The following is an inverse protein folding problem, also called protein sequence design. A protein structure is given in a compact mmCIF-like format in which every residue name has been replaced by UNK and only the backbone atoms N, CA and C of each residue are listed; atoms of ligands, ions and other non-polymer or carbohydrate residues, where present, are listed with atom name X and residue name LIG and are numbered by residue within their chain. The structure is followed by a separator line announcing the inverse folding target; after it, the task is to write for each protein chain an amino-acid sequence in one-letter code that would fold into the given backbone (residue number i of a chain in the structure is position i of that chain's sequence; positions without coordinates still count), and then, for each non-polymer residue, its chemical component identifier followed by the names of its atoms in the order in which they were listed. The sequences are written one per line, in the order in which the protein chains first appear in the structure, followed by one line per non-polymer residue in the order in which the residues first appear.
data_IF_910316922987
#
_entry.id   IF_910316922987
#
_cell.length_a   1.000
_cell.length_b   1.000
_cell.length_c   1.000
_cell.angle_alpha   90.00
_cell.angle_beta   90.00
_cell.angle_gamma   90.00
#
_symmetry.space_group_name_H-M   'P 1'
#
loop_
_entity.id
_entity.type
_entity.pdbx_description
1 polymer ?
#
# COMPACT_ATOMS: atom_id res chain seq x y z
N UNK A 1 -3.18 -31.55 -2.79
CA UNK A 1 -3.51 -30.68 -1.89
C UNK A 1 -4.96 -29.57 -2.45
N UNK A 2 -6.04 -29.80 -2.68
CA UNK A 2 -6.66 -28.33 -3.70
C UNK A 2 -6.59 -27.29 -2.77
N UNK A 3 -5.55 -26.56 -3.39
CA UNK A 3 -6.12 -24.89 -2.80
C UNK A 3 -6.74 -24.19 -3.32
N UNK A 4 -8.04 -23.65 -2.88
CA UNK A 4 -9.49 -22.62 -3.48
C UNK A 4 -9.26 -22.11 -3.75
N UNK A 5 -9.41 -21.78 -4.65
CA UNK A 5 -9.06 -20.39 -5.55
C UNK A 5 -9.57 -19.08 -5.31
N UNK A 6 -10.29 -18.96 -4.04
CA UNK A 6 -11.14 -18.02 -3.24
C UNK A 6 -9.73 -17.74 -2.13
N UNK A 7 -9.23 -18.40 -1.92
CA UNK A 7 -8.14 -18.20 -1.21
C UNK A 7 -6.14 -17.40 -1.73
N UNK A 8 -6.40 -18.50 -3.15
CA UNK A 8 -5.47 -17.74 -3.89
C UNK A 8 -5.49 -16.26 -4.34
N UNK A 9 -6.96 -16.06 -4.41
CA UNK A 9 -7.17 -14.40 -5.06
C UNK A 9 -6.18 -13.35 -3.94
N UNK A 10 -7.16 -13.82 -2.65
CA UNK A 10 -6.82 -13.07 -1.19
C UNK A 10 -5.66 -12.93 -1.07
N UNK A 11 -4.61 -13.57 -1.43
CA UNK A 11 -3.27 -14.38 -0.83
C UNK A 11 -2.03 -13.61 -2.13
N UNK A 12 -3.10 -13.71 -3.29
CA UNK A 12 -2.18 -13.47 -4.15
C UNK A 12 -2.19 -11.53 -4.37
N UNK A 13 -3.22 -10.79 -4.27
CA UNK A 13 -2.86 -9.53 -3.98
C UNK A 13 -2.23 -8.68 -3.28
N UNK A 14 -1.71 -9.24 -1.92
CA UNK A 14 -1.32 -8.63 -0.61
C UNK A 14 0.02 -8.94 -0.81
N UNK A 15 0.30 -10.43 -1.38
CA UNK A 15 1.90 -10.36 -2.12
C UNK A 15 2.48 -10.10 -3.13
N UNK A 16 1.58 -9.56 -4.08
CA UNK A 16 1.79 -8.73 -4.95
C UNK A 16 2.47 -7.07 -4.75
N UNK A 17 1.24 -6.70 -3.75
CA UNK A 17 1.52 -5.21 -2.95
C UNK A 17 2.92 -4.89 -2.45
N UNK A 18 2.74 -5.89 -2.11
CA UNK A 18 3.96 -5.81 -0.63
C UNK A 18 5.65 -6.15 -1.63
N UNK A 19 5.51 -7.34 -2.48
CA UNK A 19 6.43 -7.18 -3.34
C UNK A 19 7.36 -5.95 -4.10
N UNK A 20 5.50 -5.47 -4.60
CA UNK A 20 5.64 -4.36 -5.86
C UNK A 20 6.16 -2.98 -4.85
N UNK A 21 5.33 -2.84 -3.52
CA UNK A 21 6.29 -1.69 -2.64
C UNK A 21 7.07 -2.07 -1.69
N UNK A 22 7.64 -2.92 -2.12
CA UNK A 22 8.77 -3.42 -1.26
C UNK A 22 10.07 -3.23 -1.95
N UNK A 23 9.99 -3.57 -3.74
CA UNK A 23 11.03 -3.24 -4.29
C UNK A 23 11.03 -1.94 -5.08
N UNK A 24 9.67 -1.18 -4.90
CA UNK A 24 10.09 0.37 -5.37
C UNK A 24 11.04 1.25 -3.93
N UNK A 25 10.42 1.08 -2.86
CA UNK A 25 11.00 1.39 -1.71
C UNK A 25 12.30 0.82 -1.38
N UNK A 26 12.54 -0.19 -2.05
CA UNK A 26 14.06 -0.45 -1.84
C UNK A 26 15.37 0.32 -2.99
N UNK A 27 14.87 0.55 -4.32
CA UNK A 27 15.44 1.07 -5.10
C UNK A 27 15.31 2.92 -4.57
N UNK A 28 14.36 3.31 -4.44
CA UNK A 28 14.47 4.16 -3.65
C UNK A 28 15.64 4.73 -2.45
N UNK A 29 15.51 3.64 -1.64
CA UNK A 29 16.51 3.82 -0.87
C UNK A 29 17.83 3.41 -0.92
N UNK A 30 17.84 3.21 -2.15
CA UNK A 30 19.21 2.56 -2.45
C UNK A 30 19.82 3.44 -3.57
N UNK A 31 18.87 4.35 -4.19
CA UNK A 31 18.91 5.63 -4.90
C UNK A 31 19.62 6.74 -3.74
N UNK A 32 18.84 6.65 -2.57
CA UNK A 32 19.12 8.16 -1.91
C UNK A 32 20.29 7.90 -0.86
N UNK A 33 20.49 6.47 -0.49
CA UNK A 33 21.33 6.28 0.49
C UNK A 33 22.68 5.53 0.36
N UNK A 34 22.38 4.74 -1.09
CA UNK A 34 23.65 4.28 -1.64
C UNK A 34 24.04 2.56 -0.68
N UNK A 35 24.39 1.71 -1.51
CA UNK A 35 24.35 0.26 -1.18
C UNK A 35 25.80 0.14 0.34
N UNK A 36 25.36 0.70 1.34
CA UNK A 36 26.23 0.52 2.75
C UNK A 36 25.81 -0.33 3.63
N UNK A 37 27.21 -0.97 4.49
CA UNK A 37 26.25 -2.05 5.04
C UNK A 37 24.96 -1.92 6.26
N UNK A 38 24.91 -0.77 6.44
CA UNK A 38 23.52 -0.39 6.82
C UNK A 38 22.60 -0.42 6.08
N UNK A 39 22.39 -0.19 4.73
CA UNK A 39 21.41 -0.33 3.61
C UNK A 39 20.21 -0.98 4.06
N UNK A 40 20.21 -2.19 4.27
CA UNK A 40 19.03 -2.91 4.66
C UNK A 40 18.48 -2.78 5.75
N UNK A 41 19.18 -2.08 6.88
CA UNK A 41 18.53 -2.17 7.99
C UNK A 41 18.03 -0.76 8.22
N UNK A 42 18.08 0.20 7.22
CA UNK A 42 18.10 1.34 7.07
C UNK A 42 16.77 1.53 6.45
N UNK A 43 16.62 0.53 5.36
CA UNK A 43 15.20 0.54 4.57
C UNK A 43 14.22 -0.09 5.22
N UNK A 44 14.40 -1.20 5.95
CA UNK A 44 13.60 -2.13 6.43
C UNK A 44 12.64 -1.07 7.93
N UNK A 45 13.75 -0.53 8.34
CA UNK A 45 12.91 0.40 9.50
C UNK A 45 12.58 1.68 9.22
N UNK A 46 12.76 2.01 7.88
CA UNK A 46 12.24 3.26 6.78
C UNK A 46 10.67 2.91 6.32
N UNK A 47 10.72 1.44 5.68
CA UNK A 47 9.77 0.67 5.42
C UNK A 47 8.46 0.35 6.60
N UNK A 48 9.09 0.28 7.73
CA UNK A 48 8.01 -0.26 9.06
C UNK A 48 7.37 1.05 9.22
N UNK A 49 8.06 1.98 9.37
CA UNK A 49 7.87 3.55 9.93
C UNK A 49 7.09 4.11 9.05
N UNK A 50 7.01 3.92 7.76
CA UNK A 50 6.33 4.40 6.27
C UNK A 50 4.45 3.64 6.81
N UNK A 51 4.60 2.38 7.14
CA UNK A 51 3.82 1.33 7.24
C UNK A 51 2.80 1.74 8.44
N UNK A 52 3.72 1.75 9.42
CA UNK A 52 3.03 2.18 10.98
C UNK A 52 2.26 3.35 10.69
N UNK A 53 2.67 4.56 9.80
CA UNK A 53 2.60 5.72 9.53
C UNK A 53 1.13 5.79 8.64
N UNK A 54 1.14 4.90 7.51
CA UNK A 54 0.42 5.10 6.70
C UNK A 54 -0.74 4.40 6.89
N UNK A 55 -1.05 3.82 8.22
CA UNK A 55 -2.66 3.04 9.21
C UNK A 55 -3.10 4.04 9.61
N UNK A 56 -2.73 5.24 10.38
CA UNK A 56 -3.68 5.63 11.10
C UNK A 56 -3.58 7.11 9.88
N UNK A 57 -2.88 7.62 9.17
CA UNK A 57 -3.00 8.23 8.24
C UNK A 57 -4.49 7.79 7.13
N UNK A 58 -4.55 6.57 6.68
CA UNK A 58 -5.49 5.90 5.90
C UNK A 58 -6.76 5.75 6.52
N UNK A 59 -6.69 5.37 7.68
CA UNK A 59 -7.87 5.50 8.27
C UNK A 59 -8.61 6.83 8.74
N UNK A 60 -7.79 8.13 8.91
CA UNK A 60 -8.90 9.26 8.50
C UNK A 60 -8.80 10.14 7.13
N UNK A 61 -8.10 9.79 6.66
CA UNK A 61 -7.58 10.28 5.12
C UNK A 61 -8.82 9.81 4.25
N UNK A 62 -8.95 8.58 4.48
CA UNK A 62 -9.83 7.80 3.22
C UNK A 62 -11.27 8.24 3.59
N UNK A 63 -11.80 8.71 4.51
CA UNK A 63 -12.92 8.76 4.84
C UNK A 63 -13.19 10.26 4.52
N UNK A 64 -12.53 11.27 4.80
CA UNK A 64 -12.31 12.44 4.44
C UNK A 64 -12.16 12.56 2.76
N UNK A 65 -11.37 12.22 1.82
CA UNK A 65 -11.38 12.07 0.71
C UNK A 65 -13.04 11.44 0.34
N UNK A 66 -13.30 10.34 0.89
CA UNK A 66 -14.66 9.96 0.05
C UNK A 66 -15.92 10.86 0.41
N UNK A 67 -15.53 11.51 1.79
CA UNK A 67 -16.55 12.68 2.53
C UNK A 67 -16.40 14.33 1.09
N UNK A 68 -14.96 14.16 0.25
CA UNK A 68 -14.73 15.34 -0.55
C UNK A 68 -15.26 14.94 -1.78
N UNK A 69 -14.78 13.70 -2.70
CA UNK A 69 -15.78 12.90 -3.57
C UNK A 69 -16.91 12.92 -3.60
N UNK A 70 -17.85 12.28 -2.64
CA UNK A 70 -19.44 12.52 -2.10
C UNK A 70 -19.93 13.48 -2.34
N UNK A 71 -18.96 14.87 -2.06
CA UNK A 71 -19.66 16.41 -2.47
C UNK A 71 -19.51 16.72 -3.57
N UNK A 72 -18.54 16.27 -4.62
CA UNK A 72 -18.23 16.60 -5.71
C UNK A 72 -19.53 15.81 -7.02
N UNK A 73 -19.64 14.45 -6.23
CA UNK A 73 -20.17 13.80 -7.21
C UNK A 73 -21.91 13.21 -7.32
N UNK A 74 -22.72 14.13 -8.35
CA UNK A 74 -23.97 14.08 -8.00
C UNK A 74 -24.09 12.81 -7.74
N UNK A 75 -25.35 11.89 -7.25
CA UNK A 75 -25.69 10.23 -7.16
C UNK A 75 -25.87 9.79 -8.42
N UNK A 76 -25.52 9.97 -9.54
CA UNK A 76 -26.21 9.79 -10.73
C UNK A 76 -25.72 8.60 -11.27
N UNK A 77 -24.54 8.19 -10.69
CA UNK A 77 -23.33 7.21 -11.70
C UNK A 77 -23.27 5.99 -11.02
N UNK A 78 -24.03 5.90 -9.36
CA UNK A 78 -23.99 4.41 -8.31
C UNK A 78 -24.80 3.30 -9.30
N UNK A 79 -25.73 3.45 -9.71
CA UNK A 79 -26.59 2.55 -10.53
C UNK A 79 -26.56 1.53 -12.05
N UNK A 80 -24.87 1.89 -11.97
CA UNK A 80 -25.00 0.84 -13.53
C UNK A 80 -23.65 0.41 -12.78
N UNK A 81 -23.08 -0.62 -11.70
CA UNK A 81 -22.43 -1.99 -11.79
C UNK A 81 -23.08 -3.10 -11.69
#
# INVERSE_FOLDING_TARGET
MKISRKTAGLLFAPTVGLFMSGAMSFVLTAINLGFGADFIWQWLRSFGISFLVALPISTLVVPQIQKFYDGITDKSDEKKV
#
